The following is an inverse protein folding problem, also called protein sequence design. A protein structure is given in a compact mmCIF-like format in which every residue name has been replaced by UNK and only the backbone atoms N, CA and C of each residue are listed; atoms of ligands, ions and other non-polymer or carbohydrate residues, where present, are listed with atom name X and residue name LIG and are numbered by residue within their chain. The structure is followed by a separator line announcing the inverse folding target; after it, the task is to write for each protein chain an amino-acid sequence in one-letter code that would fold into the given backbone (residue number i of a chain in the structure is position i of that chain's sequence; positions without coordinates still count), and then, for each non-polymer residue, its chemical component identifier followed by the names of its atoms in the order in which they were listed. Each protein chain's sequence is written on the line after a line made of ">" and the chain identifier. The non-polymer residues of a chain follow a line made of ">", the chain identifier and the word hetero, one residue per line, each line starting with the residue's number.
data_IF_333204189051
#
_entry.id   IF_333204189051
#
_cell.length_a   1.000
_cell.length_b   1.000
_cell.length_c   1.000
_cell.angle_alpha   90.00
_cell.angle_beta   90.00
_cell.angle_gamma   90.00
#
_symmetry.space_group_name_H-M   'P 1'
#
loop_
_entity.id
_entity.type
_entity.pdbx_description
1 polymer ?
#
# COMPACT_ATOMS: atom_id res chain seq x y z
N UNK A 1 -1.43 11.79 -12.82
CA UNK A 1 -0.03 12.78 -12.67
C UNK A 1 0.55 11.98 -11.70
N UNK A 2 0.39 11.69 -10.46
CA UNK A 2 1.52 10.85 -9.39
C UNK A 2 1.72 9.77 -10.13
N UNK A 3 1.34 8.73 -10.38
CA UNK A 3 1.83 7.39 -10.80
C UNK A 3 3.12 6.98 -12.00
N UNK A 4 2.59 7.98 -13.00
CA UNK A 4 3.95 8.26 -13.96
C UNK A 4 5.41 8.51 -13.31
N UNK A 5 5.54 9.44 -12.43
CA UNK A 5 6.58 10.24 -12.39
C UNK A 5 7.35 8.99 -10.80
N UNK A 6 6.69 8.11 -10.77
CA UNK A 6 7.11 7.09 -9.65
C UNK A 6 7.97 5.89 -10.01
N UNK A 7 9.26 5.95 -10.23
CA UNK A 7 10.48 4.86 -10.38
C UNK A 7 10.24 4.10 -9.08
N UNK A 8 9.43 3.08 -9.16
CA UNK A 8 9.78 2.58 -7.66
C UNK A 8 10.62 2.09 -7.80
N UNK A 9 11.87 2.04 -6.38
CA UNK A 9 12.74 1.06 -5.86
C UNK A 9 11.96 0.04 -4.98
N UNK A 10 12.29 -0.18 -4.22
CA UNK A 10 11.68 -1.17 -3.03
C UNK A 10 10.29 -0.72 -2.42
N UNK A 11 10.29 0.28 -2.67
CA UNK A 11 9.48 1.56 -1.92
C UNK A 11 9.23 2.81 -2.54
N UNK A 12 8.07 3.78 -2.19
CA UNK A 12 7.42 4.77 -2.89
C UNK A 12 8.72 6.34 -3.20
N UNK A 13 9.79 5.81 -1.87
CA UNK A 13 10.70 6.71 -1.76
C UNK A 13 12.34 6.21 -2.00
N UNK A 14 12.37 5.04 -2.59
CA UNK A 14 13.72 4.55 -2.63
C UNK A 14 13.44 2.77 -2.29
N UNK A 15 14.81 2.73 -1.55
CA UNK A 15 14.71 1.18 -0.81
C UNK A 15 14.25 1.25 0.60
N UNK A 16 14.31 2.01 1.28
CA UNK A 16 13.64 2.22 2.65
C UNK A 16 12.21 2.39 2.58
N UNK A 17 11.44 1.91 4.16
CA UNK A 17 10.53 1.83 4.37
C UNK A 17 9.92 2.94 4.92
N UNK A 18 9.10 3.79 4.28
CA UNK A 18 9.22 5.53 4.89
C UNK A 18 7.53 5.35 5.70
N UNK A 19 6.90 6.76 6.11
CA UNK A 19 5.32 7.12 6.29
C UNK A 19 5.02 6.78 5.21
N UNK A 20 5.54 7.13 4.19
CA UNK A 20 4.34 7.66 3.07
C UNK A 20 3.82 6.03 1.89
N UNK A 21 5.09 4.82 2.50
CA UNK A 21 4.52 3.84 2.22
C UNK A 21 3.31 2.89 3.02
N UNK A 22 3.26 3.70 4.50
CA UNK A 22 1.97 3.13 5.10
C UNK A 22 0.81 4.12 5.18
N UNK A 23 1.19 5.10 4.88
CA UNK A 23 -0.22 6.38 4.47
C UNK A 23 -0.46 5.67 3.38
N UNK A 24 0.04 5.75 2.01
CA UNK A 24 -0.78 4.44 0.90
C UNK A 24 -1.11 3.44 0.90
N UNK A 25 -0.73 2.35 1.97
CA UNK A 25 -0.99 1.36 2.13
C UNK A 25 -2.61 1.45 3.03
N UNK A 26 -2.65 2.30 4.30
CA UNK A 26 -3.87 2.22 4.74
C UNK A 26 -5.09 3.17 3.62
N UNK A 27 -4.82 4.26 3.05
CA UNK A 27 -5.53 5.34 2.11
C UNK A 27 -5.59 4.12 1.01
N UNK A 28 -4.68 2.90 0.50
CA UNK A 28 -5.59 1.66 -0.34
C UNK A 28 -6.83 1.25 0.26
N UNK A 29 -7.06 1.12 1.43
CA UNK A 29 -8.04 0.18 2.12
C UNK A 29 -9.40 1.59 2.44
N UNK A 30 -9.52 2.43 2.18
CA UNK A 30 -10.63 3.40 1.84
C UNK A 30 -11.19 3.24 0.34
N UNK A 31 -12.26 3.87 -0.30
CA UNK A 31 -13.45 3.71 -1.12
C UNK A 31 -12.39 4.73 -2.45
N UNK A 32 -12.63 3.93 -3.08
CA UNK A 32 -13.41 3.05 -4.00
C UNK A 32 -13.27 1.51 -3.89
N UNK A 33 -11.66 1.39 -2.52
CA UNK A 33 -11.53 0.09 -1.58
C UNK A 33 -10.67 -0.24 -2.67
N UNK A 34 -9.38 -1.34 -2.34
CA UNK A 34 -8.46 -1.79 -3.17
C UNK A 34 -8.69 -2.24 -4.50
N UNK A 35 -9.59 -3.14 -4.52
CA UNK A 35 -9.56 -3.78 -6.39
C UNK A 35 -9.26 -2.21 -7.23
N UNK A 36 -10.44 -1.46 -7.31
CA UNK A 36 -10.21 0.06 -7.66
C UNK A 36 -8.96 0.45 -7.93
N UNK A 37 -8.31 0.67 -6.54
CA UNK A 37 -6.84 1.46 -6.60
C UNK A 37 -5.92 0.62 -7.39
N UNK A 38 -5.46 -0.95 -6.83
CA UNK A 38 -5.19 -2.05 -8.12
C UNK A 38 -5.07 -1.38 -9.54
N UNK A 39 -6.04 -1.27 -10.15
CA UNK A 39 -6.29 -1.07 -11.38
C UNK A 39 -5.83 0.04 -12.13
N UNK A 40 -5.63 1.40 -11.26
CA UNK A 40 -5.99 2.78 -11.72
C UNK A 40 -4.21 3.18 -11.10
N UNK A 41 -3.75 2.56 -10.42
CA UNK A 41 -2.26 2.78 -9.45
C UNK A 41 -1.04 1.83 -9.62
N UNK A 42 -0.65 0.95 -10.54
CA UNK A 42 -0.24 -0.21 -10.68
C UNK A 42 0.80 -0.20 -9.71
N UNK A 43 1.81 0.85 -10.08
CA UNK A 43 2.94 1.00 -9.57
C UNK A 43 2.86 0.73 -8.06
N UNK A 44 2.47 1.63 -7.68
CA UNK A 44 1.61 2.11 -6.16
C UNK A 44 1.29 0.89 -5.48
N UNK A 45 0.57 -0.04 -5.83
CA UNK A 45 -0.12 -1.19 -6.02
C UNK A 45 1.21 -2.82 -5.18
N UNK A 46 1.76 -2.37 -6.55
CA UNK A 46 3.44 -2.93 -5.81
C UNK A 46 3.71 -3.26 -4.62
N UNK A 47 3.98 -1.72 -4.18
CA UNK A 47 4.61 -1.08 -2.90
C UNK A 47 3.65 -1.57 -1.84
N UNK A 48 2.41 -1.03 -2.08
CA UNK A 48 1.18 -1.56 -0.98
C UNK A 48 1.45 -2.93 -0.37
N UNK A 49 1.24 -4.09 -1.87
CA UNK A 49 1.44 -5.06 -1.54
C UNK A 49 2.36 -6.24 -1.09
N UNK A 50 3.93 -5.01 -1.35
CA UNK A 50 5.06 -5.97 -0.22
C UNK A 50 4.66 -5.15 1.35
N UNK A 51 4.32 -3.97 1.51
CA UNK A 51 4.30 -3.11 2.79
C UNK A 51 3.39 -4.33 3.70
N UNK A 52 1.99 -4.79 3.06
CA UNK A 52 1.32 -5.58 3.37
C UNK A 52 2.28 -7.12 4.41
N UNK A 53 2.65 -6.88 3.37
CA UNK A 53 4.15 -8.61 3.35
C UNK A 53 4.83 -8.44 4.53
N UNK A 54 4.96 -7.07 5.07
CA UNK A 54 6.08 -7.04 6.44
C UNK A 54 5.98 -7.90 7.55
N UNK A 55 6.23 -8.51 8.37
CA UNK A 55 6.00 -9.32 9.49
C UNK A 55 5.92 -8.86 10.78
N UNK A 56 6.20 -6.98 10.46
CA UNK A 56 6.38 -6.25 11.57
C UNK A 56 5.20 -5.59 11.39
N UNK A 57 4.37 -5.58 10.12
CA UNK A 57 3.21 -4.93 10.70
C UNK A 57 2.12 -5.69 10.07
N UNK A 58 2.21 -7.03 10.00
CA UNK A 58 1.26 -8.15 9.83
C UNK A 58 -0.22 -8.05 11.26
N UNK A 59 0.38 -8.08 12.74
CA UNK A 59 -0.25 -7.96 13.47
C UNK A 59 -0.92 -6.00 13.31
N UNK A 60 -0.36 -5.74 13.43
CA UNK A 60 -0.92 -3.98 13.28
C UNK A 60 -1.93 -4.18 12.03
N UNK A 61 -2.16 -4.89 11.15
CA UNK A 61 -2.88 -4.60 9.92
C UNK A 61 -4.28 -5.39 10.66
N UNK A 62 -3.63 -6.42 11.64
CA UNK A 62 -4.89 -7.41 11.72
C UNK A 62 -5.53 -6.88 13.00
N UNK A 63 -4.89 -6.10 13.93
CA UNK A 63 -5.52 -5.19 14.63
C UNK A 63 -5.98 -4.14 14.43
N UNK A 64 -5.80 -3.27 13.82
CA UNK A 64 -6.42 -2.06 13.02
C UNK A 64 -7.50 -1.61 12.09
N UNK A 65 -7.21 -3.18 11.09
CA UNK A 65 -7.83 -3.13 9.61
C UNK A 65 -8.55 -4.73 10.23
N UNK A 66 -8.97 -5.34 10.76
CA UNK A 66 -10.23 -6.72 10.74
C UNK A 66 -10.30 -6.67 9.76
N UNK A 67 -10.10 -7.91 9.20
CA UNK A 67 -10.39 -8.40 7.47
C UNK A 67 -11.94 -8.33 7.17
N UNK A 68 -12.64 -7.64 7.06
CA UNK A 68 -14.01 -7.72 6.60
C UNK A 68 -14.37 -8.03 5.39
N UNK A 69 -14.32 -9.25 4.97
CA UNK A 69 -14.89 -9.99 3.87
C UNK A 69 -15.89 -9.47 2.95
N UNK A 70 -15.09 -8.60 1.92
CA UNK A 70 -16.29 -7.17 1.06
C UNK A 70 -16.00 -7.68 -0.38
#
# INVERSE_FOLDING_TARGET
>A
MMDSQIEPGRFLLGETLTVLDLYVAVASRWTPRRARFYEVAPQMAAVVKRVDELPELKDFWAERFPFEAG
#
